data_IF_975041866435
#
_entry.id   IF_975041866435
#
_cell.length_a   1.000
_cell.length_b   1.000
_cell.length_c   1.000
_cell.angle_alpha   90.00
_cell.angle_beta   90.00
_cell.angle_gamma   90.00
#
_symmetry.space_group_name_H-M   'P 1'
#
loop_
_entity.id
_entity.type
_entity.pdbx_description
1 polymer ?
#
# COMPACT_ATOMS: atom_id res chain seq x y z
N UNK A 1 -27.45 12.43 -32.16
CA UNK A 1 -26.12 11.24 -31.43
C UNK A 1 -26.52 11.24 -30.19
N UNK A 2 -26.84 10.55 -29.47
CA UNK A 2 -28.14 10.47 -28.28
C UNK A 2 -27.18 10.65 -27.00
N UNK A 3 -28.06 11.48 -25.96
CA UNK A 3 -27.23 11.69 -24.25
C UNK A 3 -27.31 10.30 -23.80
N UNK A 4 -27.81 8.87 -23.67
CA UNK A 4 -27.48 7.66 -23.13
C UNK A 4 -26.91 6.21 -22.81
N UNK A 5 -25.36 6.96 -23.16
CA UNK A 5 -24.69 5.58 -22.98
C UNK A 5 -23.41 5.94 -22.24
N UNK A 6 -23.80 5.28 -21.11
CA UNK A 6 -22.53 5.27 -19.78
C UNK A 6 -21.23 4.92 -20.46
N UNK A 7 -20.40 5.83 -19.86
CA UNK A 7 -18.77 5.70 -20.59
C UNK A 7 -17.95 4.71 -19.36
N UNK A 8 -18.04 3.58 -20.23
CA UNK A 8 -17.24 2.29 -19.40
C UNK A 8 -15.93 2.45 -18.75
N UNK A 9 -15.40 2.15 -17.65
CA UNK A 9 -14.50 2.08 -16.73
C UNK A 9 -13.32 1.39 -18.09
N UNK A 10 -11.94 1.83 -18.63
CA UNK A 10 -11.10 1.30 -18.84
C UNK A 10 -10.26 1.04 -18.26
N UNK A 11 -9.90 -0.40 -18.14
CA UNK A 11 -8.61 -1.08 -17.48
C UNK A 11 -7.94 -1.86 -19.26
N UNK A 12 -6.65 -0.94 -19.28
CA UNK A 12 -5.65 -1.14 -19.94
C UNK A 12 -5.03 -2.92 -19.80
N UNK A 13 -5.21 -3.40 -20.61
CA UNK A 13 -4.42 -5.03 -20.09
C UNK A 13 -3.16 -4.59 -20.55
N UNK A 14 -2.18 -4.24 -19.94
CA UNK A 14 -0.73 -4.38 -20.27
C UNK A 14 -0.28 -5.91 -19.58
N UNK A 15 0.55 -6.20 -20.36
CA UNK A 15 1.45 -7.52 -20.08
C UNK A 15 2.23 -7.67 -18.81
N UNK A 16 1.25 -8.41 -18.00
CA UNK A 16 2.21 -9.38 -16.94
C UNK A 16 3.65 -9.02 -16.32
N UNK A 17 3.41 -8.34 -14.82
CA UNK A 17 4.46 -8.61 -13.94
C UNK A 17 5.24 -7.20 -13.58
N UNK A 18 4.35 -6.56 -12.79
CA UNK A 18 5.32 -5.58 -11.93
C UNK A 18 3.42 -4.41 -10.97
N UNK A 19 3.72 -4.69 -9.78
CA UNK A 19 2.54 -4.61 -9.01
C UNK A 19 2.61 -2.94 -9.03
N UNK A 20 1.98 -1.89 -9.05
CA UNK A 20 1.60 -0.77 -8.96
C UNK A 20 -0.10 -0.67 -8.44
N UNK A 21 -0.49 -0.10 -7.58
CA UNK A 21 -1.85 0.00 -7.04
C UNK A 21 -2.32 1.17 -7.95
N UNK A 22 -1.89 2.15 -8.48
CA UNK A 22 -2.37 3.34 -9.20
C UNK A 22 -4.39 3.31 -8.99
N UNK A 23 -4.71 3.73 -7.39
CA UNK A 23 -6.10 3.58 -7.33
C UNK A 23 -6.94 5.28 -7.36
N UNK A 24 -8.07 5.56 -8.27
CA UNK A 24 -8.52 6.87 -8.25
C UNK A 24 -10.01 7.15 -7.50
N UNK A 25 -9.76 7.25 -6.35
CA UNK A 25 -11.12 7.35 -5.48
C UNK A 25 -11.57 9.24 -5.54
N UNK A 26 -12.98 8.68 -6.22
CA UNK A 26 -13.74 10.28 -5.95
C UNK A 26 -12.98 11.54 -6.49
N UNK A 27 -12.02 10.84 -7.22
CA UNK A 27 -11.39 12.06 -8.20
C UNK A 27 -9.52 12.17 -7.59
N UNK A 28 -9.42 11.81 -6.37
CA UNK A 28 -8.39 11.67 -5.80
C UNK A 28 -7.40 10.34 -6.20
N UNK A 29 -6.17 10.45 -7.04
CA UNK A 29 -5.36 9.99 -7.22
C UNK A 29 -3.98 9.50 -6.14
N UNK A 30 -4.35 8.25 -5.90
CA UNK A 30 -3.69 7.27 -4.57
C UNK A 30 -2.34 6.33 -4.62
N UNK A 31 -0.99 6.75 -4.42
CA UNK A 31 -0.12 5.67 -4.41
C UNK A 31 0.24 5.35 -2.87
N UNK A 32 0.58 3.75 -2.95
CA UNK A 32 0.88 2.83 -1.99
C UNK A 32 1.95 2.55 -1.84
N UNK A 33 3.13 2.37 -0.31
CA UNK A 33 4.12 1.92 -0.57
C UNK A 33 5.23 1.86 -1.91
N UNK A 34 5.34 3.65 -2.14
CA UNK A 34 6.13 3.78 -3.45
C UNK A 34 7.52 3.02 -3.54
N UNK A 35 7.81 2.13 -4.24
CA UNK A 35 9.27 1.81 -4.54
C UNK A 35 9.55 1.99 -5.82
N UNK A 36 10.34 2.75 -6.64
CA UNK A 36 10.91 2.66 -7.94
C UNK A 36 12.07 2.42 -8.02
N UNK A 37 13.00 2.26 -6.69
CA UNK A 37 14.02 2.05 -6.75
C UNK A 37 14.56 0.15 -7.41
N UNK A 38 15.95 -0.11 -7.47
CA UNK A 38 16.21 -1.49 -8.46
C UNK A 38 16.09 -2.32 -6.68
N UNK A 39 16.70 -1.66 -5.74
CA UNK A 39 16.60 -2.67 -4.47
C UNK A 39 16.01 -1.98 -3.16
N UNK A 40 15.31 -2.62 -2.74
CA UNK A 40 14.69 -2.51 -1.28
C UNK A 40 15.76 -2.48 -0.22
N UNK A 41 16.83 -1.40 0.01
CA UNK A 41 18.00 -1.38 0.89
C UNK A 41 18.69 -0.09 0.70
N UNK A 42 18.97 0.22 2.31
CA UNK A 42 19.54 1.16 2.40
C UNK A 42 20.45 2.04 1.37
N UNK A 43 21.88 0.45 0.55
CA UNK A 43 22.68 0.55 -0.18
C UNK A 43 21.89 0.16 -1.35
N UNK A 44 22.24 0.76 -2.96
CA UNK A 44 21.77 0.47 -3.69
C UNK A 44 22.62 -0.54 -4.67
N UNK A 45 23.77 -0.85 -3.71
CA UNK A 45 24.47 -1.95 -4.26
C UNK A 45 23.98 -3.26 -3.47
N UNK A 46 23.93 -3.25 -2.28
CA UNK A 46 23.74 -4.43 -1.37
C UNK A 46 22.08 -4.65 -1.15
N UNK A 47 21.70 -6.00 -0.92
CA UNK A 47 20.65 -6.40 -0.30
C UNK A 47 19.26 -6.84 -1.85
N UNK A 48 17.93 -7.00 -1.21
CA UNK A 48 16.94 -7.34 -2.31
C UNK A 48 16.66 -6.53 -3.27
N UNK A 49 17.24 -7.26 -4.69
CA UNK A 49 16.95 -6.49 -6.17
C UNK A 49 15.50 -7.26 -6.33
N UNK A 50 14.80 -6.00 -6.96
CA UNK A 50 13.64 -6.54 -7.62
C UNK A 50 13.73 -7.50 -8.99
N UNK A 51 13.04 -8.47 -9.13
CA UNK A 51 12.91 -9.70 -9.83
C UNK A 51 12.40 -9.05 -11.81
N UNK A 52 11.96 -7.90 -11.54
CA UNK A 52 10.77 -7.00 -12.19
C UNK A 52 11.16 -5.57 -12.30
N UNK A 53 11.14 -5.16 -13.02
CA UNK A 53 11.46 -3.36 -13.22
C UNK A 53 10.32 -2.98 -12.76
N UNK A 54 9.85 -1.02 -12.33
CA UNK A 54 8.82 -0.74 -12.20
C UNK A 54 8.25 -0.48 -12.98
N UNK A 55 6.56 -0.72 -13.40
CA UNK A 55 6.12 -0.68 -14.51
C UNK A 55 6.22 1.02 -15.38
N UNK A 56 6.40 1.89 -14.75
CA UNK A 56 6.88 3.56 -15.23
C UNK A 56 7.83 4.13 -14.22
N UNK A 57 8.31 4.98 -14.99
CA UNK A 57 9.37 6.17 -14.23
C UNK A 57 8.14 6.92 -13.42
N UNK A 58 8.94 7.71 -12.50
CA UNK A 58 7.91 8.67 -11.99
C UNK A 58 7.40 9.44 -12.69
N UNK A 59 8.26 10.18 -13.53
CA UNK A 59 8.07 10.92 -14.75
C UNK A 59 6.92 10.88 -15.32
N UNK A 60 6.43 9.52 -15.41
CA UNK A 60 5.15 8.96 -16.02
C UNK A 60 3.99 8.89 -15.29
N UNK A 61 3.84 8.86 -14.45
CA UNK A 61 2.77 8.88 -13.24
C UNK A 61 1.97 9.89 -14.26
N UNK A 62 0.73 9.69 -13.50
CA UNK A 62 -0.56 10.89 -13.46
C UNK A 62 -0.17 12.10 -12.41
N UNK A 63 -0.88 12.85 -12.15
CA UNK A 63 -1.29 13.78 -10.90
C UNK A 63 -0.89 12.94 -9.77
N UNK A 64 -0.45 13.00 -8.85
CA UNK A 64 -0.56 11.85 -7.44
C UNK A 64 -1.24 12.73 -6.31
N UNK A 65 -2.11 12.72 -5.54
CA UNK A 65 -2.93 13.42 -4.94
C UNK A 65 -2.16 13.23 -3.47
N UNK A 66 -2.31 11.95 -3.56
CA UNK A 66 -1.53 11.19 -1.79
C UNK A 66 -1.10 10.35 -2.27
N UNK A 67 0.27 10.16 -1.08
CA UNK A 67 0.99 8.92 -0.83
C UNK A 67 0.77 8.11 0.57
N UNK A 68 0.39 7.11 0.43
CA UNK A 68 0.33 6.32 1.89
C UNK A 68 1.37 5.08 2.33
N UNK A 69 1.91 5.59 2.72
CA UNK A 69 3.27 4.71 3.99
C UNK A 69 2.46 3.54 4.72
N UNK A 70 2.73 2.48 4.48
CA UNK A 70 2.03 1.46 5.45
C UNK A 70 3.26 1.34 6.91
N UNK A 71 4.20 1.21 6.58
CA UNK A 71 5.50 1.14 7.60
C UNK A 71 7.01 1.48 7.08
N UNK A 72 7.81 1.30 8.06
CA UNK A 72 9.33 1.54 7.49
C UNK A 72 10.00 1.09 7.14
N UNK A 73 9.83 -0.74 6.28
CA UNK A 73 10.70 -0.99 5.90
C UNK A 73 11.26 -0.76 4.47
N UNK A 74 12.59 -1.34 4.17
CA UNK A 74 12.75 -0.40 3.11
C UNK A 74 12.31 -0.67 1.34
N UNK A 75 11.32 -1.64 1.41
CA UNK A 75 10.63 -2.20 0.24
C UNK A 75 9.24 -1.38 0.28
N UNK A 76 9.08 -0.93 1.24
CA UNK A 76 7.66 -0.23 1.49
C UNK A 76 7.40 1.62 1.69
N UNK A 77 8.94 1.78 2.35
CA UNK A 77 9.66 3.15 2.57
C UNK A 77 10.84 3.13 1.70
N UNK A 78 11.12 3.94 0.47
CA UNK A 78 11.97 3.87 -0.45
C UNK A 78 12.32 4.99 -0.57
N UNK A 79 13.56 5.95 -0.47
CA UNK A 79 14.05 6.83 0.17
C UNK A 79 14.53 8.12 -1.13
N UNK A 80 14.65 6.57 -2.67
CA UNK A 80 14.97 7.02 -3.64
C UNK A 80 13.39 7.42 -4.36
N UNK A 81 12.31 6.50 -4.16
CA UNK A 81 10.81 6.97 -4.52
C UNK A 81 10.68 8.03 -4.10
N UNK A 82 10.85 8.37 -2.31
CA UNK A 82 10.29 9.69 -2.24
C UNK A 82 11.09 10.80 -2.40
N UNK A 83 12.10 10.69 -2.82
CA UNK A 83 12.89 11.98 -3.59
C UNK A 83 12.39 12.20 -4.58
N UNK A 84 11.96 11.08 -5.92
CA UNK A 84 12.05 11.47 -7.38
C UNK A 84 10.30 12.47 -6.86
N UNK A 85 9.79 11.61 -6.02
CA UNK A 85 8.06 12.19 -6.01
C UNK A 85 8.15 13.75 -5.25
N UNK A 86 8.91 13.62 -4.32
CA UNK A 86 8.68 15.15 -3.64
C UNK A 86 9.63 16.28 -4.64
N UNK A 87 10.24 15.60 -5.57
CA UNK A 87 11.02 16.70 -6.33
C UNK A 87 9.99 16.94 -7.98
N UNK A 88 9.23 15.74 -7.64
CA UNK A 88 8.37 16.29 -9.02
C UNK A 88 6.50 16.94 -8.78
N UNK A 89 6.11 16.63 -7.32
CA UNK A 89 4.89 17.15 -7.06
C UNK A 89 4.64 18.35 -6.14
N UNK A 90 5.94 18.16 -5.56
CA UNK A 90 6.50 18.69 -4.34
C UNK A 90 4.98 19.79 -3.35
N UNK A 91 4.61 20.66 -2.86
CA UNK A 91 3.68 20.18 -1.68
C UNK A 91 2.26 20.28 -2.37
N UNK A 92 2.25 20.04 -3.41
CA UNK A 92 0.64 19.50 -3.73
C UNK A 92 0.45 18.24 -3.27
N UNK A 93 1.70 17.04 -3.12
CA UNK A 93 1.51 15.67 -2.36
C UNK A 93 0.99 15.49 -1.13
N UNK A 94 0.39 15.20 -0.77
CA UNK A 94 0.27 14.75 0.42
C UNK A 94 1.28 13.53 0.47
N UNK A 95 1.73 13.26 1.77
CA UNK A 95 2.31 11.95 2.43
C UNK A 95 1.27 11.80 3.75
N UNK A 96 0.81 10.18 4.05
CA UNK A 96 -0.04 10.15 4.74
C UNK A 96 1.05 8.82 5.28
N UNK A 97 1.43 8.76 6.70
CA UNK A 97 2.46 8.39 7.27
C UNK A 97 1.89 7.69 8.93
N UNK A 98 2.43 6.59 8.97
CA UNK A 98 1.82 5.85 10.79
C UNK A 98 2.66 6.81 11.62
N UNK A 99 2.33 7.22 12.81
CA UNK A 99 2.95 7.73 14.11
C UNK A 99 4.58 7.34 13.83
N UNK A 100 5.53 8.63 14.14
CA UNK A 100 7.21 8.27 14.06
C UNK A 100 7.86 8.92 12.42
N UNK A 101 6.93 8.75 11.72
CA UNK A 101 7.67 9.08 10.24
C UNK A 101 7.49 10.37 9.79
N UNK A 102 7.37 11.33 10.20
CA UNK A 102 6.70 12.41 9.98
C UNK A 102 8.32 12.94 9.90
N UNK A 103 8.95 12.80 10.73
CA UNK A 103 10.59 13.64 10.98
C UNK A 103 10.73 13.30 10.31
N UNK A 104 11.15 11.93 9.49
CA UNK A 104 12.05 11.33 8.29
C UNK A 104 11.85 12.00 7.32
N UNK A 105 10.71 12.02 6.98
CA UNK A 105 9.83 12.81 5.73
C UNK A 105 10.33 13.75 5.21
N UNK A 106 9.94 15.00 6.55
CA UNK A 106 10.48 16.32 6.93
C UNK A 106 12.07 16.30 6.48
N UNK A 107 12.93 15.58 7.02
CA UNK A 107 14.78 15.61 6.42
C UNK A 107 14.49 15.38 5.49
N UNK A 108 13.92 14.16 4.12
CA UNK A 108 13.69 14.30 2.87
C UNK A 108 13.28 15.60 2.37
N UNK A 109 12.92 16.69 2.78
CA UNK A 109 12.40 17.66 2.18
C UNK A 109 10.71 17.49 2.05
N UNK A 110 9.97 16.47 2.82
CA UNK A 110 8.68 16.78 2.03
C UNK A 110 8.29 17.40 3.68
N UNK A 111 6.75 18.86 2.58
CA UNK A 111 6.48 19.73 3.41
C UNK A 111 5.13 19.43 3.80
N UNK A 112 4.47 18.54 3.17
CA UNK A 112 2.93 18.25 3.37
C UNK A 112 2.77 16.70 3.99
N UNK A 113 3.14 16.20 5.29
CA UNK A 113 3.25 15.24 5.62
C UNK A 113 2.71 14.98 6.66
N UNK A 114 1.44 14.50 6.46
CA UNK A 114 0.16 14.22 7.60
C UNK A 114 0.47 12.36 8.20
N UNK A 115 0.68 12.81 9.52
CA UNK A 115 1.50 11.71 10.64
C UNK A 115 0.12 11.24 11.49
N UNK A 116 -0.08 10.09 11.38
CA UNK A 116 -1.26 9.31 12.11
C UNK A 116 -1.19 8.32 12.91
N UNK A 117 -1.43 8.11 14.19
CA UNK A 117 -1.75 7.38 15.06
C UNK A 117 -3.13 6.28 14.30
N UNK A 118 -3.19 5.26 14.72
CA UNK A 118 -4.06 4.05 14.52
C UNK A 118 -5.99 4.55 14.73
N UNK A 119 -6.56 4.70 14.21
CA UNK A 119 -7.67 5.38 14.36
C UNK A 119 -8.38 6.67 13.94
N UNK A 120 -6.73 7.78 13.66
CA UNK A 120 -6.90 8.54 13.49
C UNK A 120 -7.26 9.37 12.04
N UNK A 121 -7.53 9.61 11.61
CA UNK A 121 -8.16 10.45 10.19
C UNK A 121 -7.82 11.73 9.55
N UNK A 122 -7.62 11.97 8.60
CA UNK A 122 -7.57 13.39 7.85
C UNK A 122 -7.73 13.19 6.25
N UNK A 123 -7.54 14.46 5.98
CA UNK A 123 -8.04 14.24 4.30
C UNK A 123 -6.93 15.00 3.18
N UNK A 124 -7.19 15.12 1.95
CA UNK A 124 -6.35 15.83 0.84
C UNK A 124 -6.73 17.28 1.19
N UNK A 125 -5.87 18.24 1.22
CA UNK A 125 -6.95 20.03 1.34
C UNK A 125 -7.63 20.02 -0.07
N UNK A 126 -8.88 20.55 -0.09
CA UNK A 126 -9.43 20.85 -1.46
C UNK A 126 -10.30 19.19 -1.96
N UNK A 127 -10.20 18.42 -1.25
CA UNK A 127 -10.86 17.01 -1.15
C UNK A 127 -11.40 16.05 0.11
N UNK A 128 -12.03 16.83 1.15
CA UNK A 128 -12.28 17.07 2.24
C UNK A 128 -13.75 15.74 2.38
N UNK A 129 -14.08 15.49 1.56
CA UNK A 129 -15.05 14.08 0.69
C UNK A 129 -14.76 12.77 0.85
N UNK A 130 -13.30 12.48 1.21
CA UNK A 130 -12.33 11.46 1.09
C UNK A 130 -11.58 11.45 1.94
N UNK A 131 -12.01 10.64 3.19
CA UNK A 131 -10.79 10.86 4.39
C UNK A 131 -10.29 9.64 3.71
N UNK A 132 -8.71 9.31 4.45
CA UNK A 132 -8.15 8.81 4.90
C UNK A 132 -7.87 8.66 6.25
N UNK A 133 -8.32 6.97 7.07
CA UNK A 133 -8.22 6.42 7.94
C UNK A 133 -6.75 5.33 8.33
N UNK A 134 -5.70 6.11 9.41
CA UNK A 134 -4.57 4.86 9.72
C UNK A 134 -5.41 3.64 10.59
N UNK A 135 -5.31 2.91 9.79
CA UNK A 135 -6.07 1.44 10.98
C UNK A 135 -5.15 0.30 11.02
N UNK A 136 -4.81 -0.08 12.26
CA UNK A 136 -4.32 -0.98 12.70
C UNK A 136 -3.82 -2.44 11.50
N UNK A 137 -3.04 -2.61 12.22
CA UNK A 137 -2.64 -3.91 11.30
C UNK A 137 -1.50 -4.39 12.20
N UNK A 138 -1.07 -6.10 12.21
CA UNK A 138 0.08 -7.00 12.46
C UNK A 138 1.19 -6.79 12.11
N UNK A 139 1.99 -6.06 12.48
CA UNK A 139 3.24 -5.83 11.58
C UNK A 139 4.69 -5.31 12.69
N UNK A 140 5.74 -4.87 12.30
CA UNK A 140 6.44 -4.52 13.19
C UNK A 140 7.30 -3.14 11.64
N UNK A 141 8.10 -2.35 12.77
CA UNK A 141 8.92 -1.40 11.78
C UNK A 141 10.69 -1.24 12.24
N UNK A 142 11.82 -1.26 11.05
CA UNK A 142 12.47 -1.04 11.43
C UNK A 142 13.68 -0.57 10.14
N UNK A 143 14.50 0.52 10.19
CA UNK A 143 15.44 1.09 9.11
C UNK A 143 16.70 0.83 9.63
N UNK A 144 17.45 0.67 10.92
CA UNK A 144 18.40 1.16 11.42
C UNK A 144 18.89 -0.27 12.21
N UNK A 145 20.07 -0.51 13.01
CA UNK A 145 20.35 -1.32 13.87
C UNK A 145 19.29 -1.00 15.25
N UNK A 146 19.21 0.08 15.66
CA UNK A 146 18.46 0.79 16.80
C UNK A 146 17.26 1.13 17.03
N UNK A 147 16.52 1.35 15.43
CA UNK A 147 15.16 1.72 15.84
C UNK A 147 14.18 0.87 15.20
N UNK A 148 13.99 -0.12 16.19
CA UNK A 148 13.04 -1.28 16.20
C UNK A 148 11.78 -0.47 16.84
N UNK A 149 10.98 -0.88 15.93
CA UNK A 149 9.35 -0.51 16.36
C UNK A 149 9.31 1.27 16.57
N UNK A 150 10.34 1.85 16.64
CA UNK A 150 10.10 3.65 16.99
C UNK A 150 9.66 4.26 16.11
N UNK A 151 8.83 3.66 15.07
CA UNK A 151 8.04 3.97 13.77
C UNK A 151 6.32 3.42 14.23
N UNK A 152 5.44 3.70 14.13
CA UNK A 152 4.38 3.03 13.87
C UNK A 152 4.21 2.00 12.72
N UNK A 153 3.19 0.99 12.42
CA UNK A 153 2.87 0.27 11.39
C UNK A 153 1.56 0.23 11.60
N UNK A 154 1.03 0.28 9.68
CA UNK A 154 -0.70 0.21 9.92
C UNK A 154 -0.93 -0.13 8.27
N UNK A 155 -2.25 -0.44 8.32
CA UNK A 155 -3.16 -0.73 7.28
C UNK A 155 -3.94 0.85 6.85
N UNK A 156 -4.94 0.87 5.79
CA UNK A 156 -5.33 2.39 5.39
C UNK A 156 -6.84 1.90 5.14
N UNK A 157 -7.56 2.40 5.52
CA UNK A 157 -9.01 2.77 5.14
C UNK A 157 -8.90 4.18 4.46
N UNK A 158 -9.32 4.01 3.15
CA UNK A 158 -9.83 5.30 2.42
C UNK A 158 -11.58 5.02 1.73
N UNK A 159 -12.05 6.88 2.75
CA UNK A 159 -13.56 6.28 2.82
C UNK A 159 -13.86 7.74 1.98
N UNK A 160 -14.53 7.73 0.94
CA UNK A 160 -14.88 8.60 0.17
C UNK A 160 -16.39 8.74 0.32
N UNK A 161 -17.75 8.87 -0.61
CA UNK A 161 -18.74 9.39 -0.51
C UNK A 161 -19.33 7.95 -1.01
N UNK A 162 -19.06 7.28 -2.11
CA UNK A 162 -19.59 6.34 -2.77
C UNK A 162 -18.72 4.98 -2.87
N UNK A 163 -17.62 5.39 -2.41
CA UNK A 163 -16.51 3.62 -3.04
C UNK A 163 -15.65 3.95 -1.78
N UNK A 164 -14.86 2.93 -1.31
CA UNK A 164 -14.08 2.61 -0.07
C UNK A 164 -12.71 1.53 -0.62
N UNK A 165 -12.17 1.89 -0.29
CA UNK A 165 -10.79 1.32 -0.70
C UNK A 165 -9.81 0.92 0.89
N UNK A 166 -9.79 -0.29 0.89
CA UNK A 166 -8.26 -1.12 2.18
C UNK A 166 -6.89 -1.00 1.23
N UNK A 167 -5.83 -0.90 2.10
CA UNK A 167 -4.89 -0.90 1.68
C UNK A 167 -4.38 -2.04 2.96
N UNK A 168 -3.61 -3.04 2.70
CA UNK A 168 -3.36 -3.63 4.39
C UNK A 168 -2.11 -3.51 5.07
N UNK A 169 -1.34 -3.07 3.83
CA UNK A 169 0.27 -3.29 4.17
C UNK A 169 0.65 -4.22 4.05
N UNK A 170 1.63 -4.39 5.42
CA UNK A 170 2.42 -5.83 5.45
C UNK A 170 1.61 -6.42 6.68
N UNK A 171 1.39 -7.31 7.00
CA UNK A 171 0.46 -8.15 8.21
C UNK A 171 0.33 -8.80 8.42
N UNK A 172 0.78 -10.09 9.95
CA UNK A 172 0.03 -11.11 9.65
C UNK A 172 -1.56 -11.11 9.91
N UNK A 173 -2.18 -11.73 10.17
CA UNK A 173 -3.72 -11.80 10.20
C UNK A 173 -3.67 -11.50 11.91
N UNK A 174 -4.66 -10.77 12.62
CA UNK A 174 -5.33 -10.33 13.12
C UNK A 174 -6.97 -10.27 13.42
N UNK A 175 -7.16 -9.95 14.56
CA UNK A 175 -8.83 -9.04 15.19
C UNK A 175 -8.98 -8.00 14.23
N UNK A 176 -8.39 -6.99 14.91
CA UNK A 176 -8.72 -5.78 13.94
C UNK A 176 -9.07 -5.82 12.48
N UNK A 177 -9.02 -6.78 11.82
CA UNK A 177 -9.27 -6.55 10.57
C UNK A 177 -11.49 -6.76 10.31
N UNK A 178 -11.57 -7.43 10.97
CA UNK A 178 -13.19 -7.49 11.61
C UNK A 178 -13.59 -6.16 12.36
N UNK A 179 -12.49 -5.57 13.41
CA UNK A 179 -13.10 -4.38 13.56
C UNK A 179 -13.51 -3.26 12.71
N UNK A 180 -12.32 -3.56 11.33
CA UNK A 180 -11.89 -2.34 10.57
C UNK A 180 -13.44 -2.93 10.09
N UNK A 181 -13.91 -4.19 9.48
CA UNK A 181 -14.98 -4.55 8.78
C UNK A 181 -16.45 -3.35 8.98
N UNK A 182 -16.63 -3.89 10.44
CA UNK A 182 -17.54 -3.64 10.80
C UNK A 182 -17.94 -1.73 11.13
N UNK A 183 -16.49 -0.84 11.34
CA UNK A 183 -16.71 -0.11 11.52
C UNK A 183 -16.49 0.79 9.92
N UNK A 184 -15.63 0.52 8.99
CA UNK A 184 -15.59 1.00 8.00
C UNK A 184 -16.53 0.41 6.21
N UNK A 185 -16.62 -1.10 6.71
CA UNK A 185 -17.25 -1.64 5.71
C UNK A 185 -18.32 -1.87 5.08
N UNK A 186 -18.76 -2.19 3.87
CA UNK A 186 -18.15 -2.90 2.96
C UNK A 186 -17.21 -2.10 2.36
N UNK A 187 -16.08 -2.82 2.06
CA UNK A 187 -14.64 -2.05 0.35
C UNK A 187 -15.23 -2.47 -0.46
N UNK A 188 -15.04 -1.42 -1.49
CA UNK A 188 -15.39 -1.80 -3.04
C UNK A 188 -13.65 -2.66 -3.57
N UNK A 189 -13.06 -2.48 -2.99
CA UNK A 189 -11.53 -2.72 -3.48
C UNK A 189 -11.07 -2.74 -2.28
N UNK A 190 -9.93 -4.27 -1.63
CA UNK A 190 -9.18 -4.35 -0.74
C UNK A 190 -7.58 -4.90 -1.10
N UNK A 191 -6.38 -4.54 -1.53
CA UNK A 191 -5.48 -4.14 -1.34
C UNK A 191 -4.54 -5.38 0.00
N UNK A 192 -4.46 -6.36 -0.61
CA UNK A 192 -4.03 -7.84 0.15
C UNK A 192 -2.47 -8.36 0.16
N UNK A 193 -1.67 -8.60 1.36
CA UNK A 193 -0.25 -9.12 0.65
C UNK A 193 -0.89 -10.67 0.38
N UNK A 194 -0.06 -11.40 -0.48
CA UNK A 194 -0.36 -12.96 -0.84
C UNK A 194 1.43 -13.40 -0.37
N UNK A 195 2.25 -12.74 -0.64
CA UNK A 195 3.72 -12.97 -0.05
C UNK A 195 4.54 -13.04 0.87
N UNK A 196 5.74 -13.18 0.99
CA UNK A 196 6.95 -13.84 1.99
C UNK A 196 6.12 -14.03 3.34
N UNK A 197 5.72 -15.06 3.09
CA UNK A 197 4.70 -16.03 4.28
C UNK A 197 5.71 -17.22 4.38
N UNK A 198 6.65 -17.67 3.81
CA UNK A 198 7.53 -19.01 4.02
C UNK A 198 8.65 -18.69 5.02
N UNK A 199 9.35 -19.51 5.51
CA UNK A 199 8.32 -20.30 6.74
C UNK A 199 7.36 -19.64 7.46
N UNK A 200 6.59 -21.00 7.74
CA UNK A 200 5.15 -20.38 8.68
C UNK A 200 5.28 -19.98 10.03
N UNK A 201 6.29 -20.94 10.31
CA UNK A 201 7.00 -20.61 12.02
C UNK A 201 7.64 -19.19 12.17
N UNK A 202 8.19 -18.94 11.57
CA UNK A 202 8.45 -17.54 11.44
C UNK A 202 7.74 -16.71 10.98
N UNK A 203 6.86 -16.73 9.61
CA UNK A 203 6.63 -15.24 9.32
C UNK A 203 5.23 -15.33 9.78
N UNK A 204 4.42 -16.41 10.48
CA UNK A 204 3.05 -16.20 10.71
C UNK A 204 2.45 -14.98 11.41
N UNK A 205 3.60 -14.37 12.36
CA UNK A 205 3.40 -13.46 13.25
C UNK A 205 3.35 -11.82 12.27
N UNK A 206 3.88 -11.61 11.08
CA UNK A 206 4.05 -10.37 10.71
C UNK A 206 3.24 -10.50 9.30
N UNK A 207 3.89 -11.65 8.16
CA UNK A 207 2.76 -12.07 7.16
C UNK A 207 1.86 -13.10 6.83
N UNK A 208 0.72 -12.85 6.18
CA UNK A 208 -0.45 -13.68 6.08
C UNK A 208 -0.02 -14.69 4.43
N UNK A 209 -0.17 -16.05 4.76
CA UNK A 209 -0.42 -16.40 3.81
C UNK A 209 -1.58 -16.25 2.90
N UNK A 210 -1.87 -16.69 1.49
CA UNK A 210 -3.01 -16.88 0.38
C UNK A 210 -4.08 -17.13 1.47
N UNK A 211 -4.19 -18.02 2.31
CA UNK A 211 -5.65 -18.62 3.05
C UNK A 211 -5.62 -17.39 4.10
N UNK A 212 -5.22 -16.70 4.70
CA UNK A 212 -5.09 -15.77 6.08
C UNK A 212 -5.58 -14.27 5.32
N UNK A 213 -5.00 -14.14 3.75
CA UNK A 213 -5.69 -13.02 2.93
C UNK A 213 -6.92 -13.17 2.38
N UNK A 214 -7.35 -14.31 2.36
CA UNK A 214 -8.94 -14.48 1.75
C UNK A 214 -9.79 -14.41 2.99
N UNK A 215 -9.37 -14.89 4.40
CA UNK A 215 -10.01 -14.17 5.70
C UNK A 215 -10.03 -13.10 5.92
N UNK A 216 -9.01 -12.15 5.71
CA UNK A 216 -8.99 -10.54 6.02
C UNK A 216 -9.85 -9.95 4.59
N UNK A 217 -9.70 -10.00 3.51
CA UNK A 217 -11.00 -10.23 2.47
C UNK A 217 -12.36 -10.18 2.71
N UNK A 218 -12.85 -11.24 3.65
CA UNK A 218 -13.98 -11.74 4.35
C UNK A 218 -13.99 -10.97 5.23
N UNK A 219 -13.00 -10.77 6.17
CA UNK A 219 -13.56 -9.98 7.32
C UNK A 219 -13.70 -8.16 7.32
N UNK A 220 -12.89 -7.85 6.14
CA UNK A 220 -13.17 -6.41 5.82
C UNK A 220 -14.69 -6.11 5.29
N UNK A 221 -15.31 -7.08 4.82
CA UNK A 221 -16.64 -7.37 3.52
C UNK A 221 -16.02 -6.80 2.32
N UNK A 222 -15.34 -6.68 2.15
CA UNK A 222 -14.19 -6.50 0.94
C UNK A 222 -15.45 -6.69 -0.26
N UNK A 223 -16.27 -5.93 -1.56
CA UNK A 223 -16.38 -6.64 -2.52
C UNK A 223 -15.42 -7.23 -3.56
N UNK A 224 -13.94 -6.81 -3.50
CA UNK A 224 -13.26 -7.16 -4.63
C UNK A 224 -11.48 -6.85 -4.07
N UNK A 225 -10.44 -7.68 -3.84
CA UNK A 225 -9.58 -7.85 -3.63
C UNK A 225 -8.38 -7.80 -4.33
N UNK A 226 -7.43 -7.18 -4.49
CA UNK A 226 -6.06 -7.61 -5.71
C UNK A 226 -5.33 -8.07 -4.72
N UNK A 227 -4.13 -9.11 -4.98
CA UNK A 227 -2.71 -9.47 -4.33
C UNK A 227 -2.09 -8.77 -4.51
N UNK A 228 -1.15 -8.05 -3.23
CA UNK A 228 -0.24 -7.37 -3.29
C UNK A 228 1.26 -7.72 -2.51
N UNK A 229 2.11 -7.51 -2.80
CA UNK A 229 3.40 -8.40 -1.78
C UNK A 229 4.56 -9.30 -2.42
N UNK A 230 3.46 -9.49 -3.89
CA UNK A 230 4.43 -10.78 -4.26
C UNK A 230 5.18 -10.45 -5.44
N UNK A 231 5.75 -11.78 -5.94
CA UNK A 231 6.00 -11.39 -7.43
C UNK A 231 7.31 -10.21 -7.54
N UNK A 232 7.86 -9.53 -7.07
CA UNK A 232 8.80 -8.42 -7.19
C UNK A 232 9.93 -8.20 -6.64
N UNK A 233 9.98 -8.91 -4.62
CA UNK A 233 11.17 -8.97 -4.69
C UNK A 233 10.93 -10.60 -3.83
N UNK A 234 12.31 -11.06 -3.36
CA UNK A 234 12.57 -12.29 -2.67
C UNK A 234 13.21 -11.92 -1.35
N UNK A 235 11.84 -11.67 -0.48
CA UNK A 235 11.91 -11.36 1.00
C UNK A 235 11.57 -12.39 1.79
N UNK A 236 10.94 -13.72 1.39
CA UNK A 236 11.07 -15.05 2.19
C UNK A 236 11.33 -16.18 0.82
N UNK A 237 10.96 -17.74 1.74
CA UNK A 237 11.71 -18.52 0.94
C UNK A 237 10.95 -19.44 0.06
N UNK A 238 9.58 -18.52 0.00
CA UNK A 238 8.74 -19.19 -1.29
C UNK A 238 8.78 -19.06 -2.61
N UNK A 239 8.97 -20.03 -3.77
CA UNK A 239 9.54 -20.52 -4.93
C UNK A 239 9.05 -19.12 -5.65
N UNK A 240 9.49 -17.95 -6.24
CA UNK A 240 8.85 -16.63 -7.03
C UNK A 240 7.85 -17.31 -8.21
N UNK A 241 7.75 -18.64 -8.66
CA UNK A 241 6.67 -19.03 -9.18
C UNK A 241 5.82 -19.73 -8.80
N UNK A 242 5.82 -20.20 -7.51
CA UNK A 242 5.13 -21.17 -7.10
C UNK A 242 3.32 -20.79 -6.30
N UNK A 243 3.32 -19.62 -6.58
CA UNK A 243 1.91 -19.08 -6.18
C UNK A 243 1.20 -19.59 -7.10
N UNK A 244 0.30 -20.34 -7.08
CA UNK A 244 -1.12 -20.41 -8.62
C UNK A 244 -1.73 -19.10 -8.95
N UNK A 245 -2.26 -19.00 -9.86
CA UNK A 245 -2.49 -17.91 -10.49
C UNK A 245 -4.16 -17.72 -10.23
N UNK A 246 -4.01 -17.32 -8.60
CA UNK A 246 -5.46 -16.67 -8.32
C UNK A 246 -5.52 -15.56 -8.47
N UNK A 247 -5.70 -15.00 -9.87
CA UNK A 247 -6.64 -13.91 -10.14
C UNK A 247 -7.43 -14.28 -9.35
N UNK A 248 -8.07 -13.21 -8.31
CA UNK A 248 -9.03 -13.04 -7.07
C UNK A 248 -9.69 -12.52 -7.97
N UNK A 249 -10.09 -12.64 -9.53
CA UNK A 249 -11.48 -12.59 -10.34
C UNK A 249 -12.71 -13.39 -10.13
N UNK A 250 -13.51 -12.90 -9.01
CA UNK A 250 -14.68 -13.20 -8.51
C UNK A 250 -14.25 -13.91 -6.98
N UNK A 251 -14.36 -13.11 -5.67
CA UNK A 251 -15.18 -12.77 -4.88
C UNK A 251 -15.93 -12.31 -4.99
#
# INVERSE_FOLDING_TARGET
>A
VDPRTPRKSSSSRSSRKSFRLDYRLEGVNILTDPIFSQRASFLQFMGPKRYRGPPCTVEQLPRIDAVLISHSHYDHLDAGSVASLNARFGGELRWFVPLGLMDWLAKMGCENVMELDWWEENCVPGHDNVTFVCTPSQHWSKRTAWDDNRSLWSSWSVLGPNHRFFFAGDTGYCPSFQEIGRRFGPFDLAAIPIGAYLPRDVMKGQHVDPEEAVQIHQDLQAKQSVAVHWGTFALAYEVGSALPLYSVNTI
#
